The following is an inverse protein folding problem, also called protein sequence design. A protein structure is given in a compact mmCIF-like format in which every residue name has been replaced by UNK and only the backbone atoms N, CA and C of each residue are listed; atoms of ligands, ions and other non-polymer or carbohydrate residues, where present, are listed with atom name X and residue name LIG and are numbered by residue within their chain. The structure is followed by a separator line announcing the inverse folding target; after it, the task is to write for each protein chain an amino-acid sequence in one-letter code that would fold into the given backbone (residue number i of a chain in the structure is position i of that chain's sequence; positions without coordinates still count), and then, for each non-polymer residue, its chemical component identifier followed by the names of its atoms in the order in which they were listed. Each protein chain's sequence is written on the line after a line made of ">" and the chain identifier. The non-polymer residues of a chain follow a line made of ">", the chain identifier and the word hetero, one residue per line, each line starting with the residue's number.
data_IF_229058293753
#
_entry.id   IF_229058293753
#
_cell.length_a   1.000
_cell.length_b   1.000
_cell.length_c   1.000
_cell.angle_alpha   90.00
_cell.angle_beta   90.00
_cell.angle_gamma   90.00
#
_symmetry.space_group_name_H-M   'P 1'
#
loop_
_entity.id
_entity.type
_entity.pdbx_description
1 polymer ?
#
# COMPACT_ATOMS: atom_id res chain seq x y z
N UNK A 1 -66.48 44.22 29.97
CA UNK A 1 -64.69 45.55 29.78
C UNK A 1 -63.26 44.42 29.35
N UNK A 2 -62.48 44.82 28.97
CA UNK A 2 -61.28 44.07 27.81
C UNK A 2 -60.55 43.77 28.32
N UNK A 3 -59.52 42.85 27.69
CA UNK A 3 -58.44 42.36 27.68
C UNK A 3 -57.90 41.09 28.61
N UNK A 4 -57.79 39.99 28.40
CA UNK A 4 -56.37 39.18 27.81
C UNK A 4 -55.35 39.05 28.74
N UNK A 5 -54.52 37.85 28.94
CA UNK A 5 -54.09 37.24 27.63
C UNK A 5 -53.71 35.52 28.47
N UNK A 6 -53.41 35.09 27.58
CA UNK A 6 -51.80 33.78 27.53
C UNK A 6 -52.60 32.46 28.56
N UNK A 7 -52.24 31.37 28.03
CA UNK A 7 -52.38 29.73 27.59
C UNK A 7 -50.70 29.12 27.92
N UNK A 8 -50.41 28.18 28.10
CA UNK A 8 -51.28 26.47 27.74
C UNK A 8 -50.56 25.78 29.00
N UNK A 9 -51.07 24.25 28.62
CA UNK A 9 -50.92 22.61 28.50
C UNK A 9 -50.26 21.85 29.27
N UNK A 10 -50.93 21.40 29.47
CA UNK A 10 -50.35 20.00 30.65
C UNK A 10 -50.78 18.41 30.04
N UNK A 11 -49.24 17.43 29.90
CA UNK A 11 -49.40 16.04 29.79
C UNK A 11 -50.52 15.18 29.27
N UNK A 12 -49.32 14.07 28.12
CA UNK A 12 -49.13 12.77 28.38
C UNK A 12 -50.09 11.96 28.52
N UNK A 13 -50.74 10.93 27.54
CA UNK A 13 -50.21 9.45 27.38
C UNK A 13 -51.02 8.86 26.06
N UNK A 14 -50.15 8.14 24.87
CA UNK A 14 -50.64 7.16 23.79
C UNK A 14 -49.81 6.16 24.35
N UNK A 15 -50.99 5.16 24.12
CA UNK A 15 -50.61 3.26 24.35
C UNK A 15 -51.41 2.94 23.06
N UNK A 16 -50.42 2.31 22.27
CA UNK A 16 -50.88 1.59 21.22
C UNK A 16 -51.68 0.90 20.32
N UNK A 17 -51.04 0.60 19.23
CA UNK A 17 -51.80 -0.94 18.32
C UNK A 17 -52.49 -0.78 17.01
N UNK A 18 -51.57 -1.16 16.30
CA UNK A 18 -51.82 -1.76 14.80
C UNK A 18 -52.15 -1.21 13.47
N UNK A 19 -51.36 -1.71 12.54
CA UNK A 19 -51.28 -2.02 11.51
C UNK A 19 -51.77 -1.19 10.15
N UNK A 20 -51.34 -0.98 8.99
CA UNK A 20 -51.39 -0.33 7.59
C UNK A 20 -50.02 -0.96 7.10
N UNK A 21 -50.27 -2.05 6.54
CA UNK A 21 -49.32 -2.63 5.37
C UNK A 21 -49.36 -2.07 3.87
N UNK A 22 -48.44 -0.91 3.79
CA UNK A 22 -48.38 -0.58 1.75
C UNK A 22 -47.05 -1.07 1.89
N UNK A 23 -47.37 -1.81 0.66
CA UNK A 23 -46.51 -2.51 0.15
C UNK A 23 -45.80 -1.57 -1.29
N UNK A 24 -44.80 -1.14 -1.43
CA UNK A 24 -44.60 -0.05 -2.75
C UNK A 24 -43.09 -1.05 -3.24
N UNK A 25 -43.34 -1.85 -4.18
CA UNK A 25 -42.39 -2.05 -5.05
C UNK A 25 -41.37 -1.25 -5.87
N UNK A 26 -40.58 -0.53 -5.45
CA UNK A 26 -39.16 0.07 -6.24
C UNK A 26 -39.16 -1.04 -7.38
N UNK A 27 -39.17 -0.78 -8.63
CA UNK A 27 -38.68 -1.18 -9.72
C UNK A 27 -36.93 -0.48 -9.88
N UNK A 28 -36.10 -1.06 -9.45
CA UNK A 28 -34.68 -0.78 -10.01
C UNK A 28 -34.45 -0.77 -11.87
N UNK A 29 -34.83 0.46 -12.08
CA UNK A 29 -34.08 0.60 -13.25
C UNK A 29 -32.58 0.56 -13.32
N UNK A 30 -31.89 -0.68 -13.74
CA UNK A 30 -30.77 -0.97 -13.57
C UNK A 30 -30.34 -0.20 -15.40
N UNK A 31 -29.29 0.75 -15.59
CA UNK A 31 -29.22 1.63 -16.47
C UNK A 31 -28.02 0.16 -17.02
N UNK A 32 -27.29 0.45 -17.84
CA UNK A 32 -26.86 -0.29 -18.93
C UNK A 32 -25.04 -0.39 -18.09
N UNK A 33 -25.31 -1.96 -18.07
CA UNK A 33 -24.15 -2.40 -17.38
C UNK A 33 -23.29 -2.31 -18.81
N UNK A 34 -22.29 -1.35 -18.69
CA UNK A 34 -21.42 -1.34 -19.90
C UNK A 34 -20.61 -2.80 -19.73
N UNK A 35 -21.31 -3.84 -20.52
CA UNK A 35 -19.92 -5.15 -21.08
C UNK A 35 -18.87 -4.42 -21.21
N UNK A 36 -18.00 -5.25 -20.11
CA UNK A 36 -16.11 -5.04 -21.15
C UNK A 36 -16.06 -5.48 -22.07
N UNK A 37 -15.07 -4.39 -23.18
CA UNK A 37 -15.16 -5.11 -24.53
C UNK A 37 -14.36 -6.62 -24.37
N UNK A 38 -14.29 -7.59 -24.94
CA UNK A 38 -13.64 -8.79 -25.20
C UNK A 38 -12.27 -8.34 -25.24
N UNK A 39 -11.68 -7.31 -25.51
CA UNK A 39 -10.09 -7.59 -25.40
C UNK A 39 -10.06 -6.15 -24.39
N UNK A 40 -10.11 -5.98 -23.26
CA UNK A 40 -10.13 -5.56 -22.41
C UNK A 40 -8.75 -6.02 -21.27
N UNK A 41 -7.96 -5.76 -20.92
CA UNK A 41 -6.91 -6.58 -20.09
C UNK A 41 -7.94 -6.78 -18.80
N UNK A 42 -7.45 -8.11 -18.44
CA UNK A 42 -7.86 -8.21 -17.20
C UNK A 42 -7.03 -7.43 -16.23
N UNK A 43 -7.50 -6.74 -15.23
CA UNK A 43 -7.13 -6.24 -14.49
C UNK A 43 -7.29 -6.92 -13.58
N UNK A 44 -6.01 -7.30 -12.21
CA UNK A 44 -5.41 -8.26 -10.91
C UNK A 44 -5.31 -7.20 -10.08
N UNK A 45 -5.38 -7.57 -8.83
CA UNK A 45 -4.83 -6.86 -7.67
C UNK A 45 -5.93 -5.54 -7.13
N UNK A 46 -5.08 -4.28 -6.88
CA UNK A 46 -5.71 -2.87 -6.55
C UNK A 46 -5.23 -2.02 -7.80
N UNK A 47 -6.40 -0.78 -7.87
CA UNK A 47 -6.13 0.02 -8.57
C UNK A 47 -5.45 1.49 -7.76
N UNK A 48 -4.08 1.97 -8.47
CA UNK A 48 -3.77 2.92 -7.81
C UNK A 48 -4.48 4.03 -8.77
N UNK A 49 -4.76 5.30 -7.87
CA UNK A 49 -5.10 6.64 -8.40
C UNK A 49 -4.19 7.64 -8.16
N UNK A 50 -4.11 8.29 -8.89
CA UNK A 50 -2.71 9.56 -9.27
C UNK A 50 -3.83 11.31 -9.55
N UNK A 51 -3.40 11.65 -9.47
CA UNK A 51 -3.62 13.83 -9.71
C UNK A 51 -2.52 14.12 -10.93
N UNK A 52 -0.86 13.54 -11.07
CA UNK A 52 -0.48 14.50 -12.00
C UNK A 52 -0.75 13.80 -13.30
N UNK A 53 0.56 12.93 -13.85
CA UNK A 53 0.22 12.79 -14.89
C UNK A 53 -0.59 11.29 -15.40
N UNK A 54 -0.36 10.70 -14.15
CA UNK A 54 -0.92 9.51 -14.04
C UNK A 54 -2.61 9.41 -13.61
N UNK A 55 -3.57 9.16 -14.06
CA UNK A 55 -5.07 9.35 -13.24
C UNK A 55 -5.62 7.56 -12.74
N UNK A 56 -4.70 6.60 -13.52
CA UNK A 56 -5.11 5.12 -13.10
C UNK A 56 -3.73 4.27 -13.26
N UNK A 57 -3.32 3.56 -12.67
CA UNK A 57 -2.40 2.44 -12.80
C UNK A 57 -3.06 0.83 -11.86
N UNK A 58 -3.24 -0.09 -12.88
CA UNK A 58 -3.02 -1.23 -12.51
C UNK A 58 -2.44 -2.42 -13.19
N UNK A 59 -2.08 -3.77 -12.36
CA UNK A 59 -1.70 -4.92 -12.98
C UNK A 59 -2.56 -5.46 -13.81
N UNK A 60 -1.83 -6.39 -14.84
CA UNK A 60 -3.10 -7.03 -15.46
C UNK A 60 -2.57 -8.16 -16.31
N UNK A 61 -3.84 -8.70 -16.68
CA UNK A 61 -3.18 -10.15 -17.52
C UNK A 61 -2.53 -11.48 -16.57
N UNK A 62 -3.48 -11.89 -15.61
CA UNK A 62 -2.72 -13.19 -14.92
C UNK A 62 -2.58 -13.86 -15.98
N UNK A 63 -1.07 -14.76 -15.32
CA UNK A 63 -0.67 -15.73 -15.96
C UNK A 63 0.14 -16.95 -15.04
N UNK A 64 0.36 -17.76 -15.26
CA UNK A 64 0.97 -19.43 -14.82
C UNK A 64 2.28 -18.84 -14.54
N UNK A 65 3.03 -18.47 -15.63
CA UNK A 65 4.66 -18.38 -16.15
C UNK A 65 5.17 -18.57 -14.87
N UNK A 66 5.15 -17.95 -13.18
CA UNK A 66 5.93 -18.29 -12.52
C UNK A 66 4.97 -18.39 -11.37
N UNK A 67 5.22 -19.62 -10.60
CA UNK A 67 4.63 -20.14 -9.64
C UNK A 67 5.39 -20.09 -8.37
N UNK A 68 5.12 -19.19 -7.59
CA UNK A 68 5.39 -18.77 -6.18
C UNK A 68 4.54 -18.55 -4.89
N UNK A 69 3.35 -17.59 -5.39
CA UNK A 69 2.15 -17.67 -4.95
C UNK A 69 2.13 -17.58 -3.33
N UNK A 70 3.67 -16.27 -2.85
CA UNK A 70 3.60 -15.70 -1.62
C UNK A 70 2.62 -15.14 -1.14
N UNK A 71 1.54 -14.52 -2.24
CA UNK A 71 0.75 -13.38 -2.26
C UNK A 71 -0.90 -14.38 -1.54
N UNK A 72 -0.77 -15.73 -2.00
CA UNK A 72 -1.99 -16.06 -1.43
C UNK A 72 -3.09 -16.68 -3.00
N UNK A 73 -2.37 -16.01 -3.98
CA UNK A 73 -3.46 -15.86 -5.39
C UNK A 73 -2.45 -16.77 -6.30
N UNK A 74 -3.08 -18.25 -6.89
CA UNK A 74 -2.54 -19.02 -7.77
C UNK A 74 -1.97 -18.01 -9.54
N UNK A 75 -1.73 -16.70 -9.09
CA UNK A 75 -1.66 -16.60 -10.74
C UNK A 75 -0.39 -14.98 -10.11
N UNK A 76 0.13 -14.79 -10.86
CA UNK A 76 1.02 -13.36 -11.04
C UNK A 76 0.56 -12.65 -11.92
N UNK A 77 1.09 -11.21 -11.63
CA UNK A 77 0.67 -10.31 -13.21
C UNK A 77 1.85 -10.47 -14.74
N UNK A 78 1.42 -10.24 -15.49
CA UNK A 78 1.97 -10.43 -17.12
C UNK A 78 2.26 -8.92 -17.54
N UNK A 79 1.74 -7.77 -17.14
CA UNK A 79 1.67 -6.78 -17.76
C UNK A 79 0.99 -5.01 -16.30
N UNK A 80 1.22 -4.11 -17.14
CA UNK A 80 1.21 -3.28 -16.58
C UNK A 80 -0.07 -2.18 -16.99
N UNK A 81 -0.96 -1.61 -16.43
CA UNK A 81 -1.53 -0.60 -17.76
C UNK A 81 -2.00 0.76 -16.83
N UNK A 82 -1.70 1.60 -17.95
CA UNK A 82 -1.85 2.81 -16.97
C UNK A 82 -2.41 3.76 -17.94
N UNK A 83 -3.69 4.45 -17.30
CA UNK A 83 -4.60 5.49 -17.76
C UNK A 83 -3.84 7.18 -17.48
N UNK A 84 -3.41 7.60 -18.41
CA UNK A 84 -2.81 9.21 -17.83
C UNK A 84 -4.39 9.89 -17.79
N UNK A 85 -3.58 11.53 -17.09
CA UNK A 85 -4.68 12.13 -17.00
C UNK A 85 -5.27 12.73 -18.30
N UNK A 86 -4.89 12.89 -19.48
CA UNK A 86 -5.30 13.48 -20.72
C UNK A 86 -5.86 12.52 -21.75
N UNK A 87 -6.49 11.11 -21.52
CA UNK A 87 -6.74 10.46 -21.41
C UNK A 87 -6.30 9.14 -22.45
N UNK A 88 -5.05 9.37 -22.77
CA UNK A 88 -4.11 7.97 -23.12
C UNK A 88 -4.20 6.63 -22.20
N UNK A 89 -4.28 5.74 -22.69
CA UNK A 89 -3.85 4.20 -22.08
C UNK A 89 -2.16 3.77 -22.67
N UNK A 90 -1.65 3.39 -21.77
CA UNK A 90 -0.22 2.86 -22.03
C UNK A 90 -0.35 1.40 -21.43
N UNK A 91 0.49 0.59 -21.68
CA UNK A 91 0.53 -1.04 -21.84
C UNK A 91 2.31 -1.26 -21.78
N UNK A 92 3.08 -1.77 -20.11
CA UNK A 92 4.18 -2.35 -20.41
C UNK A 92 4.05 -3.50 -20.00
N UNK A 93 3.91 -4.51 -21.14
CA UNK A 93 4.33 -5.93 -21.11
C UNK A 93 5.34 -6.64 -20.86
N UNK A 94 5.16 -7.68 -19.77
CA UNK A 94 7.24 -8.20 -19.43
C UNK A 94 7.25 -8.65 -20.24
N UNK A 95 8.78 -9.34 -20.33
CA UNK A 95 8.92 -10.77 -21.41
C UNK A 95 8.15 -12.07 -20.48
N UNK A 96 8.44 -13.29 -21.00
CA UNK A 96 8.12 -14.36 -20.77
C UNK A 96 8.12 -15.67 -19.40
N UNK A 97 9.58 -14.74 -19.10
CA UNK A 97 10.41 -15.50 -18.19
C UNK A 97 10.02 -14.29 -16.91
N UNK A 98 9.26 -13.64 -16.96
CA UNK A 98 8.95 -12.03 -16.10
C UNK A 98 7.73 -12.11 -15.35
N UNK A 99 7.46 -11.83 -14.18
CA UNK A 99 6.14 -11.42 -13.93
C UNK A 99 6.15 -10.41 -12.64
N UNK A 100 5.09 -9.30 -12.51
CA UNK A 100 5.15 -8.57 -11.70
C UNK A 100 4.17 -9.50 -10.22
N UNK A 101 5.21 -9.48 -9.16
CA UNK A 101 5.26 -10.34 -8.36
C UNK A 101 5.07 -9.43 -6.95
N UNK A 102 3.80 -8.07 -7.44
CA UNK A 102 2.92 -7.42 -6.25
C UNK A 102 1.48 -7.32 -6.91
N UNK A 103 0.70 -6.60 -6.28
CA UNK A 103 -1.16 -6.18 -6.06
C UNK A 103 -1.02 -4.73 -6.45
N UNK A 104 -0.27 -4.02 -6.11
CA UNK A 104 -0.64 -2.30 -5.98
C UNK A 104 0.56 -1.66 -6.79
N UNK A 105 0.63 -0.97 -7.68
CA UNK A 105 1.03 -0.10 -8.25
C UNK A 105 1.40 1.04 -7.03
N UNK A 106 2.41 1.64 -7.10
CA UNK A 106 2.98 3.00 -5.88
C UNK A 106 3.21 4.30 -6.68
N UNK A 107 2.04 5.06 -6.52
CA UNK A 107 2.58 6.29 -7.74
C UNK A 107 3.34 7.05 -6.62
N UNK A 108 4.76 7.81 -7.01
CA UNK A 108 5.09 8.57 -6.55
C UNK A 108 6.32 9.37 -7.40
N UNK A 109 6.50 11.04 -7.03
CA UNK A 109 7.28 11.94 -8.28
C UNK A 109 8.91 11.34 -7.71
N UNK A 110 9.74 10.47 -7.84
CA UNK A 110 11.06 9.94 -7.06
C UNK A 110 12.08 10.85 -7.79
N UNK A 111 11.77 11.78 -9.08
CA UNK A 111 12.84 12.03 -9.42
C UNK A 111 12.90 13.86 -9.61
N UNK A 112 11.73 14.49 -8.66
CA UNK A 112 11.06 15.45 -8.54
C UNK A 112 11.02 16.60 -9.94
N UNK A 113 10.68 15.65 -11.18
CA UNK A 113 10.23 16.26 -12.23
C UNK A 113 8.87 17.06 -12.49
N UNK A 114 8.29 16.52 -11.17
CA UNK A 114 6.68 16.83 -11.14
C UNK A 114 5.75 15.85 -12.15
N UNK A 115 6.43 14.62 -12.28
CA UNK A 115 5.31 13.77 -12.86
C UNK A 115 5.84 12.25 -12.06
N UNK A 116 4.67 11.75 -11.74
CA UNK A 116 4.71 10.68 -11.10
C UNK A 116 5.11 9.23 -11.69
N UNK A 117 6.31 9.04 -11.44
CA UNK A 117 6.87 7.34 -11.69
C UNK A 117 5.99 6.23 -11.34
N UNK A 118 6.26 5.35 -11.22
CA UNK A 118 5.49 3.80 -10.88
C UNK A 118 6.53 2.72 -10.43
N UNK A 119 5.89 2.57 -9.02
CA UNK A 119 7.04 1.30 -8.24
C UNK A 119 6.21 0.41 -7.93
N UNK A 120 6.90 -0.90 -9.34
CA UNK A 120 6.11 -2.15 -8.17
C UNK A 120 7.69 -3.41 -8.20
N UNK A 121 6.83 -4.42 -8.18
CA UNK A 121 7.81 -5.62 -7.60
C UNK A 121 7.76 -6.76 -8.72
N UNK A 122 9.22 -7.12 -9.58
CA UNK A 122 9.52 -7.92 -10.70
C UNK A 122 10.48 -8.99 -10.79
N UNK A 123 9.65 -9.64 -11.11
CA UNK A 123 10.44 -11.04 -10.90
C UNK A 123 10.96 -11.73 -12.19
N UNK A 124 11.73 -12.09 -11.93
CA UNK A 124 12.65 -12.94 -13.32
C UNK A 124 12.81 -14.22 -13.05
N UNK A 125 12.92 -15.45 -13.52
CA UNK A 125 12.56 -16.89 -13.23
C UNK A 125 14.06 -17.04 -13.41
N UNK A 126 14.99 -16.29 -14.34
CA UNK A 126 16.37 -16.26 -14.15
C UNK A 126 17.54 -15.53 -13.14
N UNK A 127 17.23 -14.23 -12.77
CA UNK A 127 17.88 -13.30 -12.34
C UNK A 127 17.26 -13.18 -10.71
N UNK A 128 16.13 -13.23 -10.66
CA UNK A 128 15.07 -12.99 -9.72
C UNK A 128 14.48 -11.94 -9.36
N UNK A 129 14.11 -11.18 -8.14
CA UNK A 129 13.36 -9.95 -8.17
C UNK A 129 14.16 -8.94 -7.92
N UNK A 130 13.52 -8.06 -8.54
CA UNK A 130 13.91 -6.53 -8.28
C UNK A 130 12.52 -5.86 -8.06
N UNK A 131 13.05 -4.58 -7.25
CA UNK A 131 12.15 -3.27 -7.53
C UNK A 131 12.27 -2.26 -8.67
N UNK A 132 11.29 -2.00 -9.01
CA UNK A 132 11.64 -1.58 -10.90
C UNK A 132 10.59 -0.18 -10.13
N UNK A 133 11.48 1.28 -11.37
CA UNK A 133 10.48 2.31 -10.96
C UNK A 133 10.41 2.20 -12.85
N UNK A 134 9.21 3.05 -13.21
CA UNK A 134 8.76 2.62 -14.30
C UNK A 134 8.25 4.16 -14.01
N UNK A 135 8.37 4.70 -15.77
CA UNK A 135 7.86 5.69 -16.12
C UNK A 135 7.37 6.02 -17.28
N UNK A 136 6.64 6.89 -17.93
CA UNK A 136 6.32 7.34 -19.13
C UNK A 136 7.15 8.29 -20.28
N UNK A 137 7.94 7.44 -21.34
CA UNK A 137 9.28 7.89 -21.84
C UNK A 137 8.63 8.16 -23.54
N UNK A 138 8.29 9.06 -24.26
CA UNK A 138 8.15 8.89 -25.67
C UNK A 138 7.29 8.02 -26.18
N UNK A 139 6.31 8.44 -25.30
CA UNK A 139 4.39 7.88 -25.43
C UNK A 139 4.62 6.47 -25.23
N UNK A 140 5.21 5.77 -24.54
CA UNK A 140 5.37 4.40 -24.09
C UNK A 140 5.85 4.57 -22.19
N UNK A 141 5.60 3.53 -22.38
CA UNK A 141 5.93 2.95 -20.65
C UNK A 141 7.45 2.23 -21.12
N UNK A 142 8.43 2.73 -19.87
CA UNK A 142 9.67 2.12 -19.61
C UNK A 142 10.32 1.63 -18.01
N UNK A 143 11.05 0.52 -17.90
CA UNK A 143 11.40 0.66 -16.44
C UNK A 143 12.78 1.68 -16.63
N UNK A 144 13.31 2.23 -15.67
CA UNK A 144 13.71 3.98 -16.03
C UNK A 144 14.81 3.10 -15.13
N UNK A 145 14.99 2.56 -13.67
CA UNK A 145 15.74 2.17 -13.21
C UNK A 145 15.24 0.49 -12.03
N UNK A 146 15.69 -0.03 -11.60
CA UNK A 146 16.05 -0.90 -10.98
C UNK A 146 16.96 -1.37 -9.75
N UNK A 147 16.35 -1.92 -8.14
CA UNK A 147 17.01 -2.76 -7.50
C UNK A 147 18.17 -3.34 -7.88
N UNK A 148 19.33 -3.88 -7.10
CA UNK A 148 20.21 -5.09 -7.28
C UNK A 148 19.23 -6.71 -7.22
N UNK A 149 19.30 -7.80 -8.13
CA UNK A 149 18.69 -8.93 -8.22
C UNK A 149 18.70 -9.62 -6.86
N UNK A 150 17.58 -10.10 -6.51
CA UNK A 150 17.74 -11.06 -4.91
C UNK A 150 18.64 -12.40 -5.83
N UNK A 151 18.88 -12.89 -7.24
CA UNK A 151 20.37 -13.37 -7.46
C UNK A 151 19.73 -14.51 -7.56
N UNK A 152 18.18 -15.03 -8.08
CA UNK A 152 17.56 -16.11 -7.93
C UNK A 152 15.99 -16.03 -7.47
N UNK A 153 15.55 -17.41 -8.02
CA UNK A 153 14.20 -16.88 -7.98
C UNK A 153 13.51 -17.64 -6.24
N UNK A 154 12.23 -17.52 -6.42
CA UNK A 154 11.47 -17.36 -4.75
C UNK A 154 12.14 -16.69 -3.97
N UNK A 155 12.49 -15.24 -4.39
CA UNK A 155 13.16 -14.34 -3.13
C UNK A 155 12.38 -12.69 -2.90
N UNK A 156 11.23 -12.91 -2.68
CA UNK A 156 10.54 -11.93 -2.95
C UNK A 156 11.07 -10.43 -1.98
N UNK A 157 10.32 -9.31 -2.85
CA UNK A 157 10.64 -8.36 -1.65
C UNK A 157 9.25 -7.47 -1.89
N UNK A 158 8.63 -7.02 -0.83
CA UNK A 158 7.71 -6.17 0.19
C UNK A 158 8.29 -4.81 0.22
N UNK A 159 7.50 -3.81 -0.50
CA UNK A 159 7.79 -2.39 -0.42
C UNK A 159 6.96 -2.42 0.72
N UNK A 160 7.98 -1.09 1.64
CA UNK A 160 7.48 -0.79 3.08
C UNK A 160 7.38 0.61 2.91
N UNK A 161 7.86 1.70 2.14
CA UNK A 161 7.48 3.13 2.41
C UNK A 161 7.33 3.81 1.33
N UNK A 162 7.58 4.75 1.03
CA UNK A 162 8.08 5.94 -0.03
C UNK A 162 7.89 7.25 0.94
N UNK A 163 9.12 7.45 1.20
CA UNK A 163 9.62 9.08 2.54
C UNK A 163 10.77 9.99 1.83
N UNK A 164 10.91 11.06 2.38
CA UNK A 164 12.14 11.27 2.68
C UNK A 164 12.85 10.31 3.94
N UNK A 165 13.45 9.79 3.54
CA UNK A 165 14.14 8.93 5.20
C UNK A 165 15.40 9.62 5.55
N UNK A 166 16.25 10.24 4.51
CA UNK A 166 17.23 10.74 4.84
C UNK A 166 17.46 12.67 5.35
N UNK A 167 16.60 13.00 5.50
CA UNK A 167 16.06 14.26 4.94
C UNK A 167 16.60 15.15 4.18
N UNK A 168 17.32 14.65 2.96
CA UNK A 168 17.78 15.53 1.74
C UNK A 168 16.31 16.09 1.19
N UNK A 169 15.38 16.00 1.16
CA UNK A 169 14.28 16.71 0.26
C UNK A 169 13.78 15.76 -0.73
N UNK A 170 14.40 14.51 -0.92
CA UNK A 170 13.84 13.56 -2.12
C UNK A 170 13.39 12.56 -1.62
N UNK A 171 12.21 11.83 -2.68
CA UNK A 171 11.71 10.79 -1.89
C UNK A 171 12.78 9.73 -1.85
N UNK A 172 12.83 9.15 -0.95
CA UNK A 172 13.22 7.53 -0.55
C UNK A 172 12.56 6.06 -0.70
N UNK A 173 12.69 5.13 -1.25
CA UNK A 173 11.85 3.66 -1.31
C UNK A 173 12.48 2.73 -0.44
N UNK A 174 11.61 2.47 0.68
CA UNK A 174 11.83 0.91 1.52
C UNK A 174 11.17 0.15 1.09
N UNK A 175 12.39 -1.22 1.02
CA UNK A 175 11.45 -2.39 1.36
C UNK A 175 12.05 -3.69 1.91
N UNK A 176 11.38 -4.53 2.25
CA UNK A 176 11.82 -5.68 2.88
C UNK A 176 12.33 -6.97 2.22
N UNK A 177 13.41 -7.34 1.70
CA UNK A 177 13.69 -8.31 0.98
C UNK A 177 13.62 -9.26 2.02
N UNK A 178 12.76 -10.96 1.25
CA UNK A 178 12.43 -11.96 1.77
C UNK A 178 12.01 -12.01 3.29
N UNK A 179 11.02 -11.33 3.24
CA UNK A 179 10.34 -11.10 4.79
C UNK A 179 10.00 -12.32 5.46
N UNK A 180 10.20 -13.18 4.86
CA UNK A 180 9.59 -15.08 5.39
C UNK A 180 11.17 -15.37 5.88
N UNK A 181 11.78 -15.17 5.38
CA UNK A 181 13.88 -16.17 5.42
C UNK A 181 14.78 -14.92 5.68
N UNK A 182 14.88 -14.00 5.10
CA UNK A 182 16.47 -13.05 5.48
C UNK A 182 15.94 -12.20 6.31
N UNK A 183 14.51 -11.02 5.86
CA UNK A 183 14.25 -10.12 6.93
C UNK A 183 15.35 -8.73 6.56
N UNK A 184 15.73 -8.49 5.45
CA UNK A 184 16.49 -7.37 5.34
C UNK A 184 15.97 -6.05 4.73
N UNK A 185 15.77 -5.02 5.33
CA UNK A 185 15.21 -3.50 5.32
C UNK A 185 15.87 -2.92 4.37
N UNK A 186 16.03 -2.54 3.00
CA UNK A 186 16.78 -1.58 2.33
C UNK A 186 16.21 -0.43 2.05
N UNK A 187 17.21 0.19 1.78
CA UNK A 187 16.28 1.94 1.90
C UNK A 187 17.07 2.32 0.28
N UNK A 188 16.44 3.11 -0.70
CA UNK A 188 16.90 3.60 -2.22
C UNK A 188 16.89 5.34 -2.49
N UNK A 189 17.34 5.83 -2.99
CA UNK A 189 17.17 7.48 -3.26
C UNK A 189 17.39 6.70 -4.90
N UNK A 190 16.23 7.41 -5.54
CA UNK A 190 16.35 7.84 -7.14
C UNK A 190 17.49 8.59 -7.44
N UNK A 191 18.53 8.48 -8.31
CA UNK A 191 19.80 9.24 -8.40
C UNK A 191 20.66 9.32 -9.61
N UNK A 192 20.49 10.02 -10.62
CA UNK A 192 21.31 9.61 -11.69
C UNK A 192 20.60 8.88 -12.31
N UNK A 193 19.62 8.68 -12.35
CA UNK A 193 18.71 7.57 -13.52
C UNK A 193 18.89 5.77 -12.84
N UNK A 194 19.37 5.77 -11.46
CA UNK A 194 19.78 4.81 -10.94
C UNK A 194 19.57 4.65 -9.64
N UNK A 195 18.88 3.73 -9.21
CA UNK A 195 18.15 3.39 -7.34
C UNK A 195 19.82 3.08 -6.58
N UNK A 196 19.83 4.22 -5.77
CA UNK A 196 21.59 4.07 -4.82
C UNK A 196 20.81 3.47 -3.53
N UNK A 197 21.28 2.32 -3.03
CA UNK A 197 21.04 1.84 -1.42
C UNK A 197 21.50 3.28 -0.69
N UNK A 198 21.31 3.73 -0.03
CA UNK A 198 21.20 4.51 1.39
C UNK A 198 21.18 4.47 2.50
N UNK A 199 20.38 2.80 2.59
CA UNK A 199 20.39 2.50 3.94
C UNK A 199 20.03 0.81 4.09
N UNK A 200 20.27 0.13 5.28
CA UNK A 200 19.82 -1.30 4.97
C UNK A 200 20.02 -1.59 6.80
N UNK A 201 18.70 -2.28 7.12
CA UNK A 201 18.86 -2.77 8.31
C UNK A 201 18.32 -4.36 8.89
N UNK A 202 19.00 -5.25 9.31
CA UNK A 202 18.12 -6.50 9.85
C UNK A 202 17.11 -6.76 10.39
N UNK A 203 16.99 -8.07 10.41
CA UNK A 203 16.21 -8.52 11.82
C UNK A 203 14.39 -7.91 11.89
N UNK A 204 13.74 -7.41 10.23
CA UNK A 204 12.32 -7.48 10.65
C UNK A 204 12.17 -8.00 9.14
N UNK A 205 9.94 -7.69 9.62
CA UNK A 205 8.94 -8.09 8.67
C UNK A 205 8.28 -7.97 7.98
N UNK A 206 7.96 -7.70 7.49
CA UNK A 206 6.89 -7.03 6.77
C UNK A 206 5.46 -7.64 6.00
N UNK A 207 5.54 -8.55 6.14
CA UNK A 207 4.59 -9.72 5.57
C UNK A 207 4.46 -11.22 6.25
N UNK A 208 3.40 -11.96 6.22
CA UNK A 208 2.93 -13.00 6.62
C UNK A 208 2.59 -13.90 5.42
N UNK A 209 3.19 -14.96 5.58
CA UNK A 209 3.48 -15.97 3.97
C UNK A 209 2.19 -16.28 3.83
N UNK A 210 1.78 -16.01 2.67
CA UNK A 210 0.73 -16.67 2.03
C UNK A 210 -0.68 -15.36 2.02
N UNK A 211 -0.56 -14.50 2.82
CA UNK A 211 -1.33 -13.20 2.86
C UNK A 211 -1.70 -12.31 1.88
N UNK A 212 -2.36 -12.00 1.41
CA UNK A 212 -2.49 -10.95 0.31
C UNK A 212 -2.22 -9.57 0.55
N UNK A 213 -2.07 -8.99 2.12
CA UNK A 213 -1.83 -8.09 2.96
C UNK A 213 -0.43 -7.55 2.38
N UNK A 214 -0.38 -6.45 2.07
CA UNK A 214 1.27 -6.35 1.61
C UNK A 214 1.84 -5.52 2.98
N UNK A 215 0.91 -4.35 3.79
CA UNK A 215 0.87 -3.38 4.14
C UNK A 215 1.18 -3.21 5.85
N UNK A 216 2.22 -4.48 5.95
CA UNK A 216 2.50 -3.96 7.57
C UNK A 216 3.95 -3.08 7.97
N UNK A 217 3.43 -2.12 7.56
CA UNK A 217 4.49 -0.96 8.04
C UNK A 217 3.68 0.29 7.94
N UNK A 218 4.10 1.53 8.41
CA UNK A 218 3.59 2.87 8.38
C UNK A 218 4.59 3.98 8.00
N UNK A 219 4.38 4.68 7.34
CA UNK A 219 5.14 6.17 7.40
C UNK A 219 4.70 7.34 8.05
N UNK A 220 5.42 8.08 8.84
CA UNK A 220 5.26 8.93 9.98
C UNK A 220 6.72 9.60 10.15
N UNK A 221 6.24 11.04 11.33
CA UNK A 221 8.14 11.39 11.87
C UNK A 221 6.80 11.16 12.48
N UNK A 222 7.71 10.24 13.59
CA UNK A 222 7.38 9.81 15.09
C UNK A 222 8.23 10.05 16.29
N UNK A 223 9.16 10.57 15.89
CA UNK A 223 9.79 11.52 16.92
C UNK A 223 10.15 12.95 16.80
N UNK A 224 9.72 13.38 15.91
CA UNK A 224 9.39 14.74 15.62
C UNK A 224 10.69 15.63 15.71
N UNK A 225 11.63 15.23 15.16
CA UNK A 225 12.57 15.84 14.39
C UNK A 225 12.23 16.51 12.90
N UNK A 226 11.33 16.11 12.14
CA UNK A 226 10.71 16.44 10.63
C UNK A 226 11.37 15.93 9.48
N UNK A 227 12.28 14.31 9.94
CA UNK A 227 12.24 13.30 8.79
C UNK A 227 11.71 12.62 9.04
N UNK A 228 11.63 11.24 7.90
CA UNK A 228 9.89 10.57 7.63
C UNK A 228 10.86 9.29 8.72
N UNK A 229 9.94 8.22 9.44
CA UNK A 229 10.22 7.28 10.33
C UNK A 229 9.42 6.34 9.65
N UNK A 230 10.20 4.92 9.92
CA UNK A 230 9.41 3.88 9.50
C UNK A 230 8.82 2.92 10.51
N UNK A 231 7.25 2.50 10.89
CA UNK A 231 6.83 1.30 11.88
C UNK A 231 6.72 0.15 11.10
N UNK A 232 7.78 -0.91 11.77
CA UNK A 232 7.83 -2.27 10.89
C UNK A 232 8.06 -3.43 12.08
N UNK A 233 6.96 -4.63 11.60
CA UNK A 233 7.05 -5.51 12.27
C UNK A 233 8.77 -5.91 12.57
N UNK A 234 9.11 -6.81 14.07
CA UNK A 234 10.28 -7.12 13.92
C UNK A 234 10.53 -8.90 13.14
N UNK A 235 11.46 -9.62 12.52
CA UNK A 235 11.78 -10.69 11.82
C UNK A 235 10.37 -11.42 12.23
N UNK A 236 10.43 -11.87 13.64
CA UNK A 236 9.01 -12.70 14.38
C UNK A 236 7.94 -12.53 14.33
N UNK A 237 7.90 -11.27 13.83
CA UNK A 237 6.24 -9.94 14.18
C UNK A 237 5.99 -10.13 15.42
N UNK A 238 6.81 -10.18 16.51
CA UNK A 238 6.46 -10.10 17.83
C UNK A 238 6.77 -8.77 18.77
N UNK A 239 7.12 -7.91 18.26
CA UNK A 239 7.67 -6.36 18.19
C UNK A 239 7.35 -5.45 17.02
N UNK A 240 6.31 -4.42 17.34
CA UNK A 240 6.59 -2.77 16.36
C UNK A 240 8.11 -2.66 16.74
N UNK A 241 8.69 -2.44 15.75
CA UNK A 241 10.14 -1.29 15.59
C UNK A 241 9.66 0.05 15.30
N UNK A 242 9.63 1.11 15.23
CA UNK A 242 9.93 2.33 14.93
C UNK A 242 11.69 3.15 15.06
N UNK A 243 11.61 3.17 13.34
CA UNK A 243 13.23 3.18 12.83
C UNK A 243 12.95 4.54 12.34
N UNK A 244 14.07 5.32 12.49
CA UNK A 244 14.60 6.37 11.58
C UNK A 244 15.94 5.85 11.26
N UNK A 245 16.49 6.97 9.99
CA UNK A 245 17.29 7.01 9.16
C UNK A 245 17.91 8.42 9.21
N UNK A 246 17.78 8.94 9.94
CA UNK A 246 18.25 10.38 10.34
C UNK A 246 19.77 9.73 10.74
N UNK A 247 20.92 10.42 10.35
CA UNK A 247 22.43 10.23 10.53
C UNK A 247 22.39 8.80 10.56
N UNK A 248 21.54 7.54 9.57
CA UNK A 248 21.63 6.44 9.44
C UNK A 248 20.45 5.81 10.10
N UNK A 249 20.48 4.26 9.44
CA UNK A 249 19.21 3.43 9.69
C UNK A 249 19.99 3.16 11.45
N UNK A 250 18.20 3.32 12.51
CA UNK A 250 18.75 2.90 13.79
C UNK A 250 17.20 2.81 14.07
N UNK A 251 17.20 2.10 15.14
CA UNK A 251 15.64 1.66 15.89
C UNK A 251 15.33 3.01 17.68
N UNK A 252 14.51 3.96 17.12
CA UNK A 252 14.50 4.18 18.02
C UNK A 252 13.59 3.94 19.27
N UNK A 253 12.54 2.90 18.94
CA UNK A 253 11.63 2.19 19.90
C UNK A 253 11.50 0.66 19.18
N UNK A 254 11.65 -0.09 20.41
CA UNK A 254 10.77 -1.80 19.97
C UNK A 254 9.72 -1.67 20.94
N UNK A 255 8.66 -1.71 20.79
CA UNK A 255 7.24 -1.66 21.88
C UNK A 255 6.62 -3.71 21.25
N UNK A 256 7.13 -4.57 22.18
CA UNK A 256 6.56 -5.84 22.51
C UNK A 256 4.77 -5.91 21.83
N UNK A 257 4.72 -6.78 21.11
CA UNK A 257 3.43 -7.11 20.53
C UNK A 257 2.86 -8.75 21.74
N UNK A 258 1.96 -8.55 21.93
CA UNK A 258 0.75 -9.57 22.85
C UNK A 258 1.14 -10.71 21.40
N UNK A 259 1.38 -10.73 20.40
CA UNK A 259 1.38 -11.69 19.43
C UNK A 259 1.77 -10.67 18.35
N UNK A 260 2.17 -12.31 17.13
CA UNK A 260 2.27 -11.94 16.22
C UNK A 260 1.66 -10.60 15.02
N UNK A 261 2.16 -9.88 14.64
CA UNK A 261 1.54 -9.19 13.63
C UNK A 261 1.11 -10.28 12.16
N UNK A 262 0.07 -9.53 11.85
CA UNK A 262 -0.42 -10.61 10.65
C UNK A 262 -1.12 -9.81 9.32
N UNK A 263 -1.62 -8.26 9.83
CA UNK A 263 -2.43 -7.56 8.94
C UNK A 263 -1.82 -6.40 8.60
N UNK A 264 -2.28 -5.39 7.69
CA UNK A 264 -2.37 -3.89 7.60
C UNK A 264 -1.98 -3.53 8.60
N UNK A 265 -0.98 -2.58 8.51
CA UNK A 265 -0.84 -1.50 9.47
C UNK A 265 -1.68 -0.39 8.93
N UNK A 266 -2.24 0.95 9.93
CA UNK A 266 -2.43 2.16 9.76
C UNK A 266 -2.03 2.78 11.02
N UNK A 267 -1.65 4.23 10.17
CA UNK A 267 -1.35 5.42 10.91
C UNK A 267 -2.50 6.05 11.62
N UNK A 268 -2.08 6.42 13.06
CA UNK A 268 -3.35 6.98 13.86
C UNK A 268 -2.79 8.11 14.90
N UNK A 269 -3.76 8.53 15.65
CA UNK A 269 -3.02 9.67 16.69
C UNK A 269 -3.84 9.03 17.76
N UNK A 270 -3.06 9.34 19.16
CA UNK A 270 -3.48 9.08 20.24
C UNK A 270 -3.09 10.43 20.76
N UNK A 271 -4.00 10.38 22.32
CA UNK A 271 -3.61 11.83 22.99
C UNK A 271 -1.74 12.23 23.42
N UNK A 272 -1.02 10.85 23.41
CA UNK A 272 0.05 11.18 22.88
C UNK A 272 1.13 11.92 21.60
N UNK A 273 0.11 11.42 20.65
CA UNK A 273 0.93 11.56 19.03
C UNK A 273 0.99 10.53 18.59
N UNK A 274 1.47 10.38 17.80
CA UNK A 274 1.44 9.73 16.12
C UNK A 274 1.40 8.28 17.16
N UNK A 275 0.23 7.06 16.61
CA UNK A 275 0.39 5.69 17.04
C UNK A 275 -0.38 4.86 15.94
N UNK A 276 0.41 3.32 15.85
CA UNK A 276 -0.03 2.29 14.79
C UNK A 276 -0.83 1.50 15.53
N UNK A 277 -1.87 1.51 14.68
CA UNK A 277 -2.95 -0.22 14.44
C UNK A 277 -2.45 -0.96 14.06
N UNK A 278 -2.06 -1.85 14.59
CA UNK A 278 -1.50 -3.41 14.48
C UNK A 278 -2.75 -4.57 14.38
N UNK A 279 -2.81 -4.74 13.40
CA UNK A 279 -3.69 -6.26 13.44
C UNK A 279 -2.40 -7.76 13.85
N UNK A 280 -2.81 -8.21 14.93
CA UNK A 280 -2.34 -9.48 15.52
C UNK A 280 -3.10 -10.61 15.35
N UNK A 281 -2.35 -12.09 15.19
CA UNK A 281 -2.89 -13.31 15.51
C UNK A 281 -4.09 -12.98 16.68
N UNK A 282 -5.26 -14.16 15.80
CA UNK A 282 -6.60 -14.21 16.08
C UNK A 282 -7.84 -13.32 15.79
N UNK A 283 -7.40 -12.01 14.90
CA UNK A 283 -8.01 -10.87 14.47
C UNK A 283 -8.03 -10.10 15.01
N UNK A 284 -7.91 -9.59 16.15
CA UNK A 284 -7.55 -8.34 17.19
C UNK A 284 -6.90 -7.12 16.73
N UNK A 285 -6.99 -5.85 16.90
CA UNK A 285 -6.37 -5.03 16.79
C UNK A 285 -6.07 -4.15 17.80
N UNK A 286 -4.69 -3.79 17.73
CA UNK A 286 -3.74 -3.58 19.01
C UNK A 286 -3.24 -1.51 18.33
N UNK A 287 -3.77 -0.31 19.45
CA UNK A 287 -3.08 0.44 18.98
C UNK A 287 -1.87 0.87 20.29
N UNK A 288 -0.84 0.72 18.95
CA UNK A 288 0.54 0.78 19.64
C UNK A 288 1.41 2.30 19.52
N UNK A 289 0.83 3.19 20.80
CA UNK A 289 1.47 4.76 20.38
C UNK A 289 3.16 4.97 20.56
N UNK A 290 3.30 5.45 19.82
CA UNK A 290 4.96 5.82 19.53
C UNK A 290 5.47 6.35 21.27
N UNK A 291 6.36 5.28 21.66
CA UNK A 291 6.73 6.27 23.30
C UNK A 291 7.50 7.39 22.99
N UNK A 292 7.05 7.85 24.41
CA UNK A 292 7.77 9.29 24.57
C UNK A 292 8.85 8.76 25.39
#
# INVERSE_FOLDING_TARGET
>A
MSRASRLPSGLLRMTSLRSWMQLLALLAAAGPVHATPPNAPAVVGQVAHGEKNIAEASLADPTGRYRHFVLGADYEAASLVVRLTDGRTLKLVLPEDEVFEDRIPRLADLDSDGSDEILLVRTSARQGTSLVVIAQRGGQLAIIAQSPSTGGPHRWLNPAGIADFNGDGRLDVAYVQQPHAVGQLRVFTLSGGALKEIAALAGVSNHAAGSNQQGMSVVADFDGDGIADLALPSFDRRSLLFLSFAGGPHVLKRVPLADAATSNFKLAQDAGGPAVVVGVAGGRHVTVPYPR
#
